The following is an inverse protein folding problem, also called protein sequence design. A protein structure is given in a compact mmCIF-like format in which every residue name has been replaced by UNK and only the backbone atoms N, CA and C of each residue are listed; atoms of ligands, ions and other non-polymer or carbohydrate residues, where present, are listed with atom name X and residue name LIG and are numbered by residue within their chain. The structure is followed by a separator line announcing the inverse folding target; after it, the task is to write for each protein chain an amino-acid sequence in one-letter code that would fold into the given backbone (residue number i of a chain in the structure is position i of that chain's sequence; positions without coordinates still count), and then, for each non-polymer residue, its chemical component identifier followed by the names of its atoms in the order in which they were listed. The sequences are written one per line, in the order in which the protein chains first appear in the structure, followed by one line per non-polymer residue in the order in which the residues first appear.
data_IF_849237328515
#
_entry.id   IF_849237328515
#
_cell.length_a   1.000
_cell.length_b   1.000
_cell.length_c   1.000
_cell.angle_alpha   90.00
_cell.angle_beta   90.00
_cell.angle_gamma   90.00
#
_symmetry.space_group_name_H-M   'P 1'
#
loop_
_entity.id
_entity.type
_entity.pdbx_description
1 polymer ?
#
# COMPACT_ATOMS: atom_id res chain seq x y z
N UNK A 1 9.64 -0.44 -5.88
CA UNK A 1 10.43 -1.33 -6.81
C UNK A 1 9.99 -2.45 -6.95
N UNK A 2 9.99 -3.31 -7.40
CA UNK A 2 9.67 -4.56 -7.64
C UNK A 2 10.47 -5.66 -7.77
N UNK A 3 11.28 -6.55 -6.62
CA UNK A 3 12.27 -7.23 -7.03
C UNK A 3 11.46 -9.02 -7.53
N UNK A 4 10.74 -8.98 -7.30
CA UNK A 4 9.98 -10.31 -7.87
C UNK A 4 9.96 -9.99 -9.80
N UNK A 5 9.25 -9.21 -10.49
CA UNK A 5 9.15 -9.05 -11.91
C UNK A 5 10.78 -8.17 -12.29
N UNK A 6 11.56 -7.39 -11.58
CA UNK A 6 12.64 -6.78 -11.30
C UNK A 6 12.03 -5.40 -12.23
N UNK A 7 11.35 -4.64 -11.87
CA UNK A 7 10.64 -3.27 -12.85
C UNK A 7 10.57 -2.54 -11.64
N UNK A 8 10.29 -1.06 -11.50
CA UNK A 8 10.26 -0.17 -10.80
C UNK A 8 8.47 -0.06 -9.77
N UNK A 9 7.44 -0.62 -10.87
CA UNK A 9 6.61 -0.53 -10.39
C UNK A 9 5.68 -1.95 -9.61
N UNK A 10 5.79 -1.23 -7.91
CA UNK A 10 5.76 -1.85 -6.87
C UNK A 10 4.07 -2.99 -6.76
N UNK A 11 3.45 -2.30 -7.86
CA UNK A 11 2.00 -2.95 -7.90
C UNK A 11 1.68 -4.71 -7.57
N UNK A 12 0.78 -4.77 -6.66
CA UNK A 12 0.62 -6.16 -6.11
C UNK A 12 -0.06 -7.00 -7.14
N UNK A 13 0.63 -8.15 -7.49
CA UNK A 13 0.05 -8.68 -8.59
C UNK A 13 -1.16 -9.57 -7.62
N UNK A 14 -2.24 -9.94 -8.76
CA UNK A 14 -3.23 -10.09 -8.05
C UNK A 14 -3.03 -11.78 -8.21
N UNK A 15 -3.36 -12.69 -7.21
CA UNK A 15 -3.62 -13.94 -7.42
C UNK A 15 -4.72 -14.71 -6.40
N UNK A 16 -5.02 -15.85 -7.36
CA UNK A 16 -6.47 -16.39 -6.57
C UNK A 16 -6.99 -16.43 -5.66
N UNK A 17 -5.61 -16.05 -4.34
CA UNK A 17 -6.15 -16.13 -3.04
C UNK A 17 -5.91 -14.54 -2.38
N UNK A 18 -5.55 -13.63 -3.17
CA UNK A 18 -5.56 -12.19 -2.56
C UNK A 18 -3.86 -12.53 -1.71
N UNK A 19 -3.26 -13.20 -1.44
CA UNK A 19 -2.13 -12.83 -0.75
C UNK A 19 -0.97 -11.95 -0.57
N UNK A 20 -0.97 -11.60 -1.81
CA UNK A 20 0.18 -9.97 -2.06
C UNK A 20 -0.92 -9.10 -1.33
N UNK A 21 -1.98 -9.02 -0.29
CA UNK A 21 -2.39 -7.99 -0.06
C UNK A 21 -1.74 -7.23 1.00
N UNK A 22 -0.81 -7.58 1.48
CA UNK A 22 0.12 -7.64 3.22
C UNK A 22 0.31 -5.99 2.94
N UNK A 23 1.13 -5.73 2.20
CA UNK A 23 1.81 -4.27 1.64
C UNK A 23 0.83 -3.19 1.79
N UNK A 24 0.04 -3.40 1.19
CA UNK A 24 -0.99 -2.57 0.70
C UNK A 24 -1.55 -2.14 2.02
N UNK A 25 -1.73 -2.88 2.94
CA UNK A 25 -2.39 -3.11 4.40
C UNK A 25 -1.60 -2.27 5.24
N UNK A 26 -0.49 -2.33 5.37
CA UNK A 26 0.55 -1.74 6.07
C UNK A 26 1.23 -0.69 5.85
N UNK A 27 0.89 0.08 4.14
CA UNK A 27 1.51 1.13 4.10
C UNK A 27 0.32 2.04 4.70
N UNK A 28 -1.38 1.55 4.44
CA UNK A 28 -2.33 2.30 5.29
C UNK A 28 -2.46 2.64 6.56
N UNK A 29 -1.67 1.70 7.41
CA UNK A 29 -1.16 2.05 8.90
C UNK A 29 -0.63 3.12 9.02
N UNK A 30 0.79 3.31 8.04
CA UNK A 30 1.28 4.52 8.02
C UNK A 30 0.97 5.25 7.37
N UNK A 31 0.26 5.85 5.93
CA UNK A 31 -0.31 6.68 5.24
C UNK A 31 -0.77 7.21 4.68
N UNK A 32 -1.90 6.25 5.51
CA UNK A 32 -3.50 6.44 4.60
C UNK A 32 -4.03 7.66 4.60
N UNK A 33 -4.46 8.45 3.75
CA UNK A 33 -4.68 9.69 3.57
C UNK A 33 -5.74 10.32 4.54
N UNK A 34 -5.49 11.60 4.88
CA UNK A 34 -6.44 11.96 6.09
C UNK A 34 -7.72 12.34 5.26
N UNK A 35 -8.91 12.90 6.01
CA UNK A 35 -10.33 13.71 5.24
C UNK A 35 -10.00 13.85 3.99
N UNK A 36 -10.15 12.78 3.47
CA UNK A 36 -10.93 12.59 2.00
C UNK A 36 -12.45 11.55 2.16
N UNK A 37 -12.63 10.96 3.04
CA UNK A 37 -13.68 10.27 3.45
C UNK A 37 -13.97 8.56 2.69
N UNK A 38 -12.47 8.48 2.55
CA UNK A 38 -12.28 6.95 2.10
C UNK A 38 -11.51 6.20 3.49
N UNK A 39 -12.07 4.83 3.87
CA UNK A 39 -11.46 4.07 4.87
C UNK A 39 -10.83 5.13 6.48
N UNK A 40 -9.99 4.71 6.54
CA UNK A 40 -9.23 5.38 7.57
C UNK A 40 -7.79 6.14 7.48
N UNK A 41 -7.32 6.66 8.73
CA UNK A 41 -6.18 7.48 9.01
C UNK A 41 -5.18 6.82 9.41
N UNK A 42 -3.84 6.87 8.75
CA UNK A 42 -2.94 6.54 9.18
C UNK A 42 -1.82 7.22 10.16
N UNK A 43 -1.24 6.88 10.99
CA UNK A 43 -0.41 7.23 12.14
C UNK A 43 -0.02 8.91 11.48
N UNK A 44 1.04 8.62 10.41
CA UNK A 44 1.82 9.80 9.64
C UNK A 44 1.01 9.86 7.93
N UNK A 45 0.22 10.25 8.65
CA UNK A 45 -0.77 10.61 7.04
C UNK A 45 -0.42 12.09 5.92
N UNK A 46 1.13 12.75 6.96
CA UNK A 46 1.15 13.59 5.67
C UNK A 46 2.50 13.15 5.25
N UNK A 47 3.23 11.90 5.68
CA UNK A 47 4.44 11.31 4.98
C UNK A 47 4.38 10.77 3.55
N UNK A 48 5.38 10.42 2.84
CA UNK A 48 5.18 9.16 1.60
C UNK A 48 5.62 7.86 1.77
N UNK A 49 4.75 6.85 1.18
CA UNK A 49 5.24 5.23 1.39
C UNK A 49 5.95 5.35 0.11
N UNK A 50 6.73 4.18 -0.07
CA UNK A 50 7.53 4.23 -1.54
C UNK A 50 7.70 2.97 -1.76
#
# INVERSE_FOLDING_TARGET
YDLNSNDPDPMPHPDGHGDNHHGTRCAGEIAAVSNNSFCAVGVAYGSKVA
#
